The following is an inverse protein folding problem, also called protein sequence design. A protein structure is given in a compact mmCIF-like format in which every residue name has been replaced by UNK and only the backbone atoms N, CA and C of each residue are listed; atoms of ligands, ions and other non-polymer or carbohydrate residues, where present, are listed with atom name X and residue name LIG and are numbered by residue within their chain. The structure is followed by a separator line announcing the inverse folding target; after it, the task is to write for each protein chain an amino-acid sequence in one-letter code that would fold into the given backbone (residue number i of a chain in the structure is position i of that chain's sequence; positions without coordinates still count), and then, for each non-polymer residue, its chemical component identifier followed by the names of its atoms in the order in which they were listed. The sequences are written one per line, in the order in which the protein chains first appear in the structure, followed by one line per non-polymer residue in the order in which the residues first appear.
data_IF_480278946428
#
_entry.id   IF_480278946428
#
_cell.length_a   1.000
_cell.length_b   1.000
_cell.length_c   1.000
_cell.angle_alpha   90.00
_cell.angle_beta   90.00
_cell.angle_gamma   90.00
#
_symmetry.space_group_name_H-M   'P 1'
#
loop_
_entity.id
_entity.type
_entity.pdbx_description
1 polymer ?
#
# COMPACT_ATOMS: atom_id res chain seq x y z
N UNK A 1 20.12 -25.67 7.91
CA UNK A 1 18.94 -25.07 7.64
C UNK A 1 17.91 -24.75 6.72
N UNK A 2 17.86 -25.47 5.68
CA UNK A 2 16.90 -26.17 5.08
C UNK A 2 15.93 -27.14 5.34
N UNK A 3 16.22 -28.18 6.29
CA UNK A 3 15.48 -29.16 6.95
C UNK A 3 14.94 -28.78 7.78
N UNK A 4 14.91 -27.68 8.51
CA UNK A 4 14.57 -27.16 9.60
C UNK A 4 13.28 -26.63 8.91
N UNK A 5 13.29 -25.50 7.87
CA UNK A 5 11.75 -24.85 7.37
C UNK A 5 11.35 -25.94 6.62
N UNK A 6 11.75 -27.16 5.96
CA UNK A 6 10.83 -28.00 5.31
C UNK A 6 10.02 -28.71 6.74
N UNK A 7 10.52 -29.19 7.75
CA UNK A 7 9.87 -29.42 9.19
C UNK A 7 8.31 -28.51 9.77
N UNK A 8 9.09 -27.41 9.22
CA UNK A 8 7.97 -25.97 10.14
C UNK A 8 7.11 -26.09 9.01
N UNK A 9 7.25 -26.28 7.60
CA UNK A 9 6.34 -26.57 6.27
C UNK A 9 5.53 -27.66 6.67
N UNK A 10 5.80 -28.76 6.72
CA UNK A 10 5.38 -29.72 7.07
C UNK A 10 4.59 -30.54 8.23
N UNK A 11 4.88 -29.59 9.14
CA UNK A 11 4.34 -29.16 10.76
C UNK A 11 2.84 -28.28 10.81
N UNK A 12 3.49 -27.01 9.97
CA UNK A 12 2.80 -25.97 10.18
C UNK A 12 2.47 -25.92 8.41
N UNK A 13 1.64 -26.36 7.83
CA UNK A 13 1.41 -25.82 6.61
C UNK A 13 0.77 -24.32 6.40
N UNK A 14 1.59 -23.20 6.14
CA UNK A 14 1.20 -21.90 5.85
C UNK A 14 -0.63 -22.20 5.09
N UNK A 15 -1.03 -21.09 5.71
CA UNK A 15 -2.75 -21.50 5.21
C UNK A 15 -3.57 -22.18 6.55
N UNK A 16 -3.55 -22.56 6.95
CA UNK A 16 -4.13 -23.17 8.33
C UNK A 16 -4.84 -22.56 9.12
N UNK A 17 -4.21 -21.31 9.33
CA UNK A 17 -4.54 -20.45 10.66
C UNK A 17 -4.93 -19.28 9.77
N UNK A 18 -6.02 -18.56 10.44
CA UNK A 18 -5.96 -16.99 9.92
C UNK A 18 -4.84 -16.03 10.73
N UNK A 19 -3.99 -15.06 9.18
CA UNK A 19 -3.08 -14.66 9.57
C UNK A 19 -3.30 -13.44 11.01
N UNK A 20 -4.39 -13.04 11.40
CA UNK A 20 -4.99 -12.28 12.48
C UNK A 20 -5.00 -12.46 13.76
N UNK A 21 -5.85 -13.77 13.90
CA UNK A 21 -6.05 -14.06 15.08
C UNK A 21 -6.05 -15.82 15.40
N UNK A 22 -5.13 -16.28 14.58
CA UNK A 22 -4.59 -17.89 14.42
C UNK A 22 -5.30 -18.79 14.46
N UNK A 23 -6.76 -18.76 13.93
CA UNK A 23 -8.09 -19.52 13.87
C UNK A 23 -7.98 -20.15 12.45
N UNK A 24 -8.08 -21.74 12.70
CA UNK A 24 -8.45 -22.25 11.54
C UNK A 24 -9.33 -21.49 10.91
N UNK A 25 -8.49 -21.75 9.28
CA UNK A 25 -8.95 -21.27 7.91
C UNK A 25 -9.14 -21.94 6.74
N UNK A 26 -8.73 -22.95 7.11
CA UNK A 26 -8.75 -24.37 5.98
C UNK A 26 -8.28 -23.42 4.87
N UNK A 27 -7.04 -22.98 4.49
CA UNK A 27 -6.79 -22.54 3.48
C UNK A 27 -6.86 -21.30 2.64
N UNK A 28 -7.76 -20.23 3.93
CA UNK A 28 -7.91 -18.84 3.80
C UNK A 28 -7.28 -18.53 4.63
N UNK A 29 -6.72 -16.89 3.85
CA UNK A 29 -5.55 -15.97 4.71
C UNK A 29 -6.39 -15.43 5.85
N UNK A 30 -7.82 -15.27 5.82
CA UNK A 30 -8.71 -14.77 7.26
C UNK A 30 -9.68 -15.70 7.23
N UNK A 31 -9.95 -15.91 8.52
CA UNK A 31 -11.38 -16.70 9.35
C UNK A 31 -12.48 -15.84 8.62
N UNK A 32 -13.55 -16.35 8.69
CA UNK A 32 -14.68 -15.68 8.81
C UNK A 32 -15.08 -14.63 9.79
N UNK A 33 -14.73 -14.33 11.03
CA UNK A 33 -14.92 -13.61 11.90
C UNK A 33 -14.02 -12.74 11.68
N UNK A 34 -12.47 -12.51 11.13
CA UNK A 34 -11.72 -11.58 10.60
C UNK A 34 -12.19 -10.84 9.15
N UNK A 35 -12.75 -11.64 8.47
CA UNK A 35 -13.13 -11.26 7.31
C UNK A 35 -14.36 -10.49 7.40
N UNK A 36 -15.43 -10.59 7.70
CA UNK A 36 -16.43 -9.56 8.49
C UNK A 36 -15.86 -8.48 9.29
N UNK A 37 -14.99 -8.41 9.78
CA UNK A 37 -14.21 -7.25 10.47
C UNK A 37 -13.91 -6.57 10.16
N UNK A 38 -13.18 -7.10 8.62
CA UNK A 38 -12.51 -6.25 7.89
C UNK A 38 -13.49 -5.71 6.50
N UNK A 39 -14.20 -5.88 6.32
CA UNK A 39 -15.54 -5.79 5.36
C UNK A 39 -16.59 -5.15 6.18
N UNK A 40 -16.38 -4.86 7.31
CA UNK A 40 -17.01 -3.73 8.72
C UNK A 40 -16.54 -2.57 8.39
N UNK A 41 -14.97 -2.36 8.21
CA UNK A 41 -13.84 -1.27 7.91
C UNK A 41 -13.83 -0.71 6.60
N UNK A 42 -14.81 -1.21 5.71
CA UNK A 42 -14.59 -0.96 4.42
C UNK A 42 -15.30 0.90 4.35
N UNK A 43 -14.48 1.71 3.66
CA UNK A 43 -15.05 3.17 3.96
C UNK A 43 -15.92 3.17 2.25
N UNK A 44 -17.29 4.04 2.53
CA UNK A 44 -18.23 4.61 1.25
C UNK A 44 -16.96 5.09 0.39
N UNK A 45 -17.67 4.80 -1.16
CA UNK A 45 -17.08 5.57 -2.14
C UNK A 45 -17.69 7.28 -1.53
N UNK A 46 -16.33 7.93 -1.77
CA UNK A 46 -16.27 8.85 -1.76
C UNK A 46 -15.94 9.66 -3.13
N UNK A 47 -17.40 10.20 -4.12
CA UNK A 47 -17.40 10.70 -5.18
C UNK A 47 -16.55 12.57 -5.26
N UNK A 48 -16.70 12.96 -3.96
CA UNK A 48 -16.00 14.41 -3.87
C UNK A 48 -14.12 14.46 -3.98
N UNK A 49 -13.61 12.99 -3.54
CA UNK A 49 -12.09 13.19 -3.43
C UNK A 49 -11.71 11.95 -4.96
N UNK A 50 -11.98 12.52 -5.71
CA UNK A 50 -11.70 11.98 -7.68
C UNK A 50 -10.68 11.24 -7.39
N UNK A 51 -9.57 11.61 -6.97
CA UNK A 51 -8.13 11.62 -7.48
C UNK A 51 -7.18 10.89 -5.95
N UNK A 52 -8.01 10.71 -5.03
CA UNK A 52 -7.60 9.65 -3.63
C UNK A 52 -8.90 8.76 -3.58
N UNK A 53 -8.52 7.30 -3.20
CA UNK A 53 -9.13 6.60 -2.75
C UNK A 53 -8.71 5.68 -1.73
N UNK A 54 -9.27 5.33 -0.57
CA UNK A 54 -8.85 4.62 0.86
C UNK A 54 -10.43 3.50 0.60
N UNK A 55 -9.31 2.36 1.02
CA UNK A 55 -10.58 1.33 0.45
C UNK A 55 -11.07 1.03 2.03
N UNK A 56 -10.03 0.77 3.39
CA UNK A 56 -10.77 0.88 4.68
C UNK A 56 -10.17 1.90 5.58
N UNK A 57 -11.30 1.75 6.80
CA UNK A 57 -10.46 2.92 8.37
C UNK A 57 -9.34 1.52 8.61
N UNK A 58 -8.35 2.96 9.45
CA UNK A 58 -7.39 2.29 10.05
C UNK A 58 -7.41 1.84 11.04
N UNK A 59 -8.27 0.99 11.27
CA UNK A 59 -8.83 0.69 12.65
C UNK A 59 -8.51 -1.33 12.50
N UNK A 60 -8.98 -1.66 13.48
CA UNK A 60 -9.35 -3.07 14.00
C UNK A 60 -8.30 -4.15 12.91
N UNK A 61 -9.02 -5.20 12.35
CA UNK A 61 -8.25 -5.72 11.42
C UNK A 61 -7.56 -5.03 10.72
N UNK A 62 -8.06 -4.10 9.71
CA UNK A 62 -7.64 -3.57 8.29
C UNK A 62 -5.89 -2.95 8.65
N UNK A 63 -6.12 -2.29 10.31
CA UNK A 63 -4.56 -1.92 10.93
C UNK A 63 -3.68 -3.03 11.07
N UNK A 64 -4.49 -3.70 11.84
CA UNK A 64 -3.19 -5.39 11.75
C UNK A 64 -3.02 -5.67 10.58
N UNK A 65 -3.69 -5.76 9.20
CA UNK A 65 -3.23 -6.23 8.22
C UNK A 65 -1.96 -5.37 7.86
N UNK A 66 -2.12 -3.92 7.65
CA UNK A 66 -1.29 -3.31 7.64
C UNK A 66 -0.02 -3.15 8.21
N UNK A 67 -0.22 -3.67 9.74
CA UNK A 67 0.93 -3.84 10.33
C UNK A 67 1.92 -5.06 9.61
N UNK A 68 1.59 -6.47 9.65
CA UNK A 68 1.28 -7.82 8.83
C UNK A 68 2.41 -7.23 7.36
N UNK A 69 1.98 -6.34 6.79
CA UNK A 69 2.53 -5.97 5.88
C UNK A 69 3.47 -5.42 6.13
N UNK A 70 4.15 -5.00 6.84
CA UNK A 70 5.63 -3.82 7.29
C UNK A 70 6.29 -4.96 7.99
N UNK A 71 6.04 -6.23 8.21
CA UNK A 71 6.70 -7.54 8.62
C UNK A 71 6.82 -8.81 8.21
N UNK A 72 6.65 -9.78 8.39
CA UNK A 72 7.40 -11.08 7.90
C UNK A 72 5.96 -11.76 7.03
N UNK A 73 4.76 -11.61 7.43
CA UNK A 73 3.75 -11.87 6.51
C UNK A 73 3.44 -11.08 5.56
N UNK A 74 4.00 -10.23 5.01
CA UNK A 74 4.16 -9.15 3.98
C UNK A 74 3.65 -9.10 2.52
N UNK A 75 3.68 -10.99 1.99
CA UNK A 75 2.79 -11.20 0.87
C UNK A 75 1.61 -11.80 1.41
N UNK A 76 1.09 -12.17 2.26
CA UNK A 76 -0.32 -12.69 2.63
C UNK A 76 -1.06 -11.25 2.93
N UNK A 77 -0.52 -10.58 3.91
CA UNK A 77 -1.49 -9.17 4.16
C UNK A 77 -1.72 -8.47 2.91
N UNK A 78 -0.31 -8.17 1.77
CA UNK A 78 -1.03 -7.71 0.71
C UNK A 78 -1.66 -8.41 -0.27
N UNK A 79 -2.16 -9.83 0.33
CA UNK A 79 -2.80 -10.67 -1.34
C UNK A 79 -4.37 -10.10 -0.36
N UNK A 80 -4.46 -10.26 0.84
CA UNK A 80 -5.79 -9.57 1.40
C UNK A 80 -6.61 -8.16 1.17
N UNK A 81 -5.48 -7.55 1.34
CA UNK A 81 -5.64 -5.83 1.29
C UNK A 81 -5.79 -5.50 -0.46
N UNK A 82 -4.85 -6.26 -1.41
CA UNK A 82 -5.17 -6.23 -2.68
C UNK A 82 -6.42 -6.34 -3.11
N UNK A 83 -6.85 -7.27 -2.99
CA UNK A 83 -8.19 -7.94 -3.37
C UNK A 83 -9.66 -6.67 -3.77
N UNK A 84 -9.70 -5.80 -2.46
CA UNK A 84 -10.71 -5.03 -2.27
C UNK A 84 -9.50 -3.80 -2.92
N UNK A 85 -8.35 -3.09 -2.99
CA UNK A 85 -7.81 -2.24 -3.79
C UNK A 85 -8.24 -2.56 -5.16
N UNK A 86 -8.00 -3.67 -6.04
CA UNK A 86 -8.00 -3.95 -7.33
C UNK A 86 -9.64 -3.85 -7.70
N UNK A 87 -10.43 -4.74 -6.91
CA UNK A 87 -12.12 -3.99 -7.09
C UNK A 87 -12.31 -2.95 -7.43
N UNK A 88 -11.60 -1.63 -6.58
CA UNK A 88 -12.02 -0.17 -6.48
C UNK A 88 -11.21 -0.54 -7.73
N UNK A 89 -9.80 -0.12 -8.48
CA UNK A 89 -9.31 0.24 -9.35
C UNK A 89 -10.33 -0.40 -10.76
N UNK A 90 -10.81 -1.71 -10.85
CA UNK A 90 -11.26 -2.11 -12.10
C UNK A 90 -12.37 -1.31 -12.24
N UNK A 91 -13.32 -0.98 -11.17
CA UNK A 91 -14.47 0.06 -10.89
C UNK A 91 -14.24 1.35 -11.79
N UNK A 92 -12.87 1.90 -12.01
CA UNK A 92 -12.78 3.21 -12.35
C UNK A 92 -12.89 2.93 -13.85
N UNK A 93 -12.71 1.89 -14.30
CA UNK A 93 -12.26 1.67 -16.00
C UNK A 93 -11.45 2.52 -16.43
N UNK A 94 -10.30 2.60 -16.48
CA UNK A 94 -9.11 3.06 -16.31
C UNK A 94 -8.74 3.08 -17.97
N UNK A 95 -8.11 3.96 -18.83
CA UNK A 95 -7.16 3.69 -19.63
C UNK A 95 -5.96 2.32 -19.82
N UNK A 96 -6.24 1.51 -20.69
CA UNK A 96 -4.97 0.85 -21.44
C UNK A 96 -3.88 1.07 -20.65
N UNK A 97 -3.68 1.44 -21.09
CA UNK A 97 -2.01 2.21 -20.67
C UNK A 97 -1.67 2.31 -19.43
N UNK A 98 -2.79 2.34 -18.35
CA UNK A 98 -2.58 2.72 -17.05
C UNK A 98 -1.41 1.98 -16.52
N UNK A 99 -0.98 2.43 -15.23
CA UNK A 99 0.37 2.12 -14.93
C UNK A 99 -0.16 2.06 -13.27
N UNK A 100 0.70 1.01 -12.93
CA UNK A 100 0.70 1.27 -11.29
C UNK A 100 2.25 1.01 -10.82
N UNK A 101 2.27 2.33 -9.84
CA UNK A 101 3.20 3.02 -8.99
C UNK A 101 3.40 2.51 -7.70
N UNK A 102 4.20 2.92 -6.46
CA UNK A 102 3.68 2.92 -5.37
C UNK A 102 4.97 4.41 -4.44
N UNK A 103 4.15 4.43 -3.14
CA UNK A 103 4.61 5.22 -2.69
C UNK A 103 6.17 4.51 -2.04
N UNK A 104 7.27 5.36 -2.37
CA UNK A 104 8.64 4.61 -2.02
C UNK A 104 8.94 5.49 -0.68
N UNK A 105 9.91 4.45 0.20
CA UNK A 105 10.01 4.82 1.25
C UNK A 105 11.37 4.85 1.44
N UNK A 106 11.98 5.43 2.34
CA UNK A 106 13.34 6.23 2.14
C UNK A 106 14.27 4.94 2.56
N UNK A 107 15.40 4.51 1.53
CA UNK A 107 16.60 3.20 2.09
C UNK A 107 17.07 3.17 3.32
N UNK A 108 16.94 3.84 4.08
CA UNK A 108 17.39 3.32 5.41
C UNK A 108 16.39 2.57 6.13
N UNK A 109 14.88 2.49 5.91
CA UNK A 109 13.61 2.22 6.45
C UNK A 109 13.62 0.69 5.62
N UNK A 110 14.12 0.94 4.20
CA UNK A 110 13.78 -0.62 3.09
C UNK A 110 14.81 -1.49 3.48
N UNK A 111 16.22 -0.88 3.82
CA UNK A 111 17.45 -1.63 4.77
C UNK A 111 17.16 -2.24 6.14
N UNK A 112 16.45 -1.49 6.79
CA UNK A 112 16.27 -2.06 8.44
C UNK A 112 14.98 -2.95 8.02
N UNK A 113 14.23 -3.14 7.27
CA UNK A 113 12.79 -4.12 7.13
C UNK A 113 13.23 -5.54 6.18
N UNK A 114 14.28 -5.19 5.16
CA UNK A 114 14.51 -6.38 4.29
C UNK A 114 13.42 -6.15 3.58
N UNK A 115 12.54 -5.71 3.38
CA UNK A 115 11.22 -5.84 2.76
C UNK A 115 10.63 -4.30 2.18
N UNK A 116 10.37 -4.00 0.77
CA UNK A 116 9.57 -2.87 0.01
C UNK A 116 8.16 -3.43 0.24
N UNK A 117 7.60 -2.95 1.49
CA UNK A 117 6.02 -3.08 1.67
C UNK A 117 5.32 -2.66 0.45
N UNK A 118 5.30 -0.86 0.26
CA UNK A 118 4.96 -0.57 -1.18
C UNK A 118 4.62 -1.07 -2.32
N UNK A 119 6.13 -2.05 -2.35
CA UNK A 119 6.28 -2.65 -3.97
C UNK A 119 5.75 -4.02 -3.70
N UNK A 120 5.64 -4.65 -2.50
CA UNK A 120 4.76 -5.83 -2.39
C UNK A 120 3.33 -5.89 -2.47
N UNK A 121 2.59 -4.75 -1.86
CA UNK A 121 1.34 -4.20 -2.09
C UNK A 121 1.08 -4.04 -3.48
N UNK A 122 1.56 -3.13 -4.28
CA UNK A 122 1.90 -2.87 -5.51
C UNK A 122 1.53 -3.63 -6.69
N UNK A 123 2.15 -4.85 -6.73
CA UNK A 123 2.32 -6.58 -7.22
C UNK A 123 1.43 -6.91 -6.51
N UNK A 124 1.06 -7.35 -5.66
CA UNK A 124 -0.27 -7.88 -5.44
C UNK A 124 -1.47 -7.58 -5.92
N UNK A 125 -1.80 -6.03 -6.03
CA UNK A 125 -2.77 -5.07 -6.91
C UNK A 125 -2.38 -6.10 -8.47
N UNK A 126 -1.54 -5.43 -8.84
CA UNK A 126 -1.16 -5.94 -10.72
C UNK A 126 -1.42 -7.16 -10.91
N UNK A 127 -1.26 -8.05 -9.65
CA UNK A 127 -1.79 -9.69 -10.25
C UNK A 127 -3.34 -10.23 -10.65
N UNK A 128 -4.32 -8.74 -9.51
CA UNK A 128 -5.18 -9.25 -9.42
C UNK A 128 -6.06 -8.05 -10.81
N UNK A 129 -5.19 -7.33 -11.37
CA UNK A 129 -5.90 -6.25 -12.46
C UNK A 129 -5.16 -6.38 -13.39
N UNK A 130 -4.35 -6.91 -13.43
CA UNK A 130 -3.12 -7.29 -14.98
C UNK A 130 -2.54 -5.79 -15.54
N UNK A 131 -2.09 -4.80 -14.70
CA UNK A 131 -1.55 -3.63 -14.86
C UNK A 131 -0.38 -3.70 -15.14
N UNK A 132 0.42 -3.27 -15.67
CA UNK A 132 1.87 -2.94 -15.66
C UNK A 132 2.18 -2.49 -14.05
N UNK A 133 3.28 -2.84 -13.22
CA UNK A 133 3.60 -2.14 -12.06
C UNK A 133 5.26 -1.54 -13.28
N UNK A 134 5.47 -0.44 -12.58
CA UNK A 134 6.90 0.64 -13.01
C UNK A 134 6.96 1.32 -11.56
N UNK A 135 8.28 1.19 -11.92
CA UNK A 135 9.11 1.77 -10.41
C UNK A 135 9.43 3.08 -10.99
N UNK A 136 8.29 4.36 -10.84
CA UNK A 136 8.59 5.76 -11.32
C UNK A 136 8.95 6.71 -10.32
N UNK A 137 8.92 6.01 -9.10
CA UNK A 137 9.35 7.02 -7.84
C UNK A 137 10.67 6.59 -7.29
N UNK A 138 11.10 7.54 -7.41
CA UNK A 138 12.79 6.83 -6.60
C UNK A 138 13.16 8.14 -5.16
N UNK A 139 13.31 7.52 -3.96
CA UNK A 139 13.51 8.83 -2.88
C UNK A 139 15.30 8.58 -2.79
N UNK A 140 15.31 10.70 -3.01
CA UNK A 140 17.13 10.81 -2.92
C UNK A 140 17.39 10.90 -1.47
N UNK A 141 18.30 9.96 -0.90
CA UNK A 141 19.86 9.74 0.31
C UNK A 141 19.52 11.18 1.28
N UNK A 142 19.22 11.75 0.37
CA UNK A 142 19.84 13.54 1.70
C UNK A 142 18.83 13.88 2.09
N UNK A 143 17.47 13.26 2.42
CA UNK A 143 16.06 13.74 3.32
C UNK A 143 17.17 13.49 4.51
N UNK A 144 17.22 14.14 5.81
CA UNK A 144 17.40 14.75 6.63
C UNK A 144 16.69 14.59 7.41
N UNK A 145 16.12 13.22 8.45
CA UNK A 145 15.61 13.28 9.72
C UNK A 145 16.22 13.67 10.56
N UNK A 146 15.46 15.37 10.47
CA UNK A 146 15.79 16.48 11.53
C UNK A 146 14.69 15.85 12.70
N UNK A 147 14.91 15.65 14.01
CA UNK A 147 14.13 15.17 14.83
C UNK A 147 13.57 16.82 15.39
N UNK A 148 12.23 17.38 15.28
CA UNK A 148 12.30 18.95 15.33
C UNK A 148 11.47 19.66 14.61
N UNK A 149 11.22 19.10 13.29
CA UNK A 149 10.51 19.79 12.15
C UNK A 149 9.20 20.27 12.15
N UNK A 150 8.79 21.02 12.36
CA UNK A 150 7.40 21.49 11.88
C UNK A 150 6.71 21.33 10.68
N UNK A 151 5.51 21.03 10.53
CA UNK A 151 4.75 20.29 9.58
C UNK A 151 4.82 20.84 8.43
N UNK A 152 5.32 21.84 7.36
CA UNK A 152 5.97 22.88 6.73
C UNK A 152 7.09 22.10 6.34
N UNK A 153 8.26 22.13 7.06
CA UNK A 153 9.23 22.05 6.89
C UNK A 153 9.56 20.08 6.41
N UNK A 154 8.78 19.46 7.43
CA UNK A 154 8.86 18.19 7.11
C UNK A 154 8.06 17.86 5.25
N UNK A 155 7.04 18.50 5.24
CA UNK A 155 6.44 18.26 3.78
C UNK A 155 7.85 18.96 2.69
N UNK A 156 8.26 20.15 2.57
CA UNK A 156 9.24 19.89 2.12
C UNK A 156 10.57 19.07 1.74
N UNK A 157 10.67 18.56 2.85
CA UNK A 157 11.67 17.65 3.26
C UNK A 157 11.68 16.33 2.49
N UNK A 158 9.95 16.02 2.58
CA UNK A 158 9.79 15.34 1.42
C UNK A 158 9.07 15.56 0.07
N UNK A 159 9.01 16.29 -0.15
CA UNK A 159 9.27 16.91 -1.60
C UNK A 159 10.60 16.98 -1.93
N UNK A 160 11.26 17.25 -1.79
CA UNK A 160 12.95 17.36 -2.07
C UNK A 160 13.51 16.03 -2.48
N UNK A 161 12.90 15.16 -1.32
CA UNK A 161 13.39 14.30 -1.63
C UNK A 161 12.69 12.63 -2.16
N UNK A 162 11.72 13.62 -2.97
CA UNK A 162 10.79 12.24 -3.83
C UNK A 162 11.16 12.84 -5.42
N UNK A 163 11.64 11.89 -6.34
CA UNK A 163 11.45 12.73 -7.82
C UNK A 163 10.81 11.12 -8.20
N UNK A 164 10.81 11.52 -9.79
CA UNK A 164 10.16 10.53 -10.73
C UNK A 164 11.55 10.45 -11.71
N UNK A 165 11.75 9.16 -11.93
CA UNK A 165 12.43 8.95 -13.07
C UNK A 165 11.81 8.53 -14.76
N UNK A 166 12.04 9.37 -15.32
CA UNK A 166 12.11 9.53 -16.96
C UNK A 166 10.81 10.16 -17.27
N UNK A 167 10.38 10.09 -18.32
CA UNK A 167 8.79 10.64 -18.42
C UNK A 167 7.58 9.82 -18.72
N UNK A 168 6.77 9.96 -18.32
CA UNK A 168 5.49 9.69 -18.82
C UNK A 168 4.04 10.41 -18.92
N UNK A 169 3.72 9.48 -20.28
CA UNK A 169 2.79 9.66 -21.07
C UNK A 169 1.30 8.92 -20.73
N UNK A 170 1.10 8.38 -19.61
CA UNK A 170 -0.09 7.62 -19.55
C UNK A 170 -0.31 8.16 -17.62
N UNK A 171 -1.78 7.79 -17.89
CA UNK A 171 -2.32 7.50 -16.45
C UNK A 171 -1.89 6.70 -15.66
N UNK A 172 -1.29 7.00 -14.30
CA UNK A 172 -0.89 6.45 -13.35
C UNK A 172 -1.66 6.16 -12.16
N UNK A 173 -1.31 5.01 -11.17
CA UNK A 173 -2.09 4.94 -10.41
C UNK A 173 -1.22 4.83 -9.10
N UNK A 174 -1.20 5.16 -7.93
CA UNK A 174 -0.19 5.82 -7.10
C UNK A 174 -0.65 4.37 -5.66
N UNK A 175 0.00 3.25 -5.98
CA UNK A 175 -0.42 2.59 -4.80
C UNK A 175 0.27 2.96 -3.11
N UNK A 176 -0.46 2.98 -2.05
CA UNK A 176 -0.44 3.15 -0.32
C UNK A 176 -0.84 2.15 0.34
N UNK A 177 -0.20 2.02 1.71
CA UNK A 177 -0.60 1.32 2.57
C UNK A 177 -1.62 2.17 3.63
N UNK A 178 -1.61 3.60 4.00
CA UNK A 178 -1.85 4.29 4.63
C UNK A 178 -2.12 5.85 4.22
N UNK A 179 -3.39 6.49 4.37
CA UNK A 179 -3.32 7.76 4.12
C UNK A 179 -3.24 8.26 5.44
N UNK A 180 -2.39 9.10 6.03
CA UNK A 180 -2.43 9.58 6.65
C UNK A 180 -2.92 11.12 6.67
N UNK A 181 -2.21 12.41 6.72
CA UNK A 181 -2.71 13.35 6.23
C UNK A 181 -2.88 13.97 4.79
N UNK A 182 -2.20 13.01 3.62
CA UNK A 182 -1.69 12.67 2.48
C UNK A 182 -0.78 13.05 1.85
N UNK A 183 -0.20 14.02 3.06
CA UNK A 183 0.90 14.73 2.30
C UNK A 183 1.43 13.70 1.59
N UNK A 184 2.39 12.38 2.14
CA UNK A 184 3.34 11.56 0.91
C UNK A 184 2.95 11.71 -0.51
N UNK A 185 1.11 11.43 -0.63
CA UNK A 185 0.75 11.07 -1.61
C UNK A 185 0.69 11.97 -2.51
N UNK A 186 0.31 13.67 -2.19
CA UNK A 186 0.54 14.25 -2.80
C UNK A 186 1.53 15.39 -3.46
N UNK A 187 2.95 14.89 -2.51
CA UNK A 187 4.28 14.74 -3.51
C UNK A 187 4.48 14.17 -4.20
N UNK A 188 4.13 12.82 -3.71
CA UNK A 188 4.46 11.36 -5.32
C UNK A 188 3.45 12.36 -6.30
N UNK A 189 2.47 12.43 -5.94
CA UNK A 189 1.49 12.69 -7.14
C UNK A 189 1.59 14.04 -8.40
N UNK A 190 2.02 14.82 -7.30
CA UNK A 190 2.46 16.21 -8.00
C UNK A 190 3.97 15.86 -8.78
N UNK A 191 5.01 15.21 -7.89
CA UNK A 191 6.25 14.36 -9.02
C UNK A 191 6.15 13.75 -10.39
N UNK A 192 4.52 12.83 -10.11
CA UNK A 192 4.72 11.88 -11.28
C UNK A 192 3.91 12.93 -12.08
N UNK A 193 3.05 13.77 -12.36
CA UNK A 193 2.13 15.22 -12.85
C UNK A 193 3.13 15.63 -13.80
N UNK A 194 4.10 15.92 -13.07
CA UNK A 194 5.62 17.02 -13.85
C UNK A 194 6.56 16.08 -14.60
N UNK A 195 6.56 14.95 -14.09
CA UNK A 195 7.21 14.06 -15.64
C UNK A 195 5.95 13.48 -16.62
N UNK A 196 4.54 14.12 -16.61
CA UNK A 196 4.40 14.33 -17.90
C UNK A 196 2.78 13.05 -17.37
N UNK A 197 2.51 12.73 -16.68
CA UNK A 197 1.45 11.66 -16.23
C UNK A 197 0.13 12.76 -16.53
N UNK A 198 -0.58 11.75 -17.74
CA UNK A 198 -2.04 12.34 -17.89
C UNK A 198 -2.78 12.69 -16.57
N UNK A 199 -2.70 11.88 -16.02
CA UNK A 199 -4.02 11.65 -15.20
C UNK A 199 -2.92 11.03 -13.67
N UNK A 200 -3.20 11.47 -12.49
CA UNK A 200 -2.64 10.21 -11.32
C UNK A 200 -3.47 10.37 -9.99
N UNK A 201 -3.72 8.75 -9.99
CA UNK A 201 -5.23 8.59 -8.78
C UNK A 201 -4.10 7.49 -7.83
N UNK A 202 -4.70 7.66 -6.90
CA UNK A 202 -4.20 7.59 -5.46
C UNK A 202 -5.12 6.39 -5.07
N UNK A 203 -4.40 5.00 -4.58
CA UNK A 203 -5.55 4.05 -4.08
C UNK A 203 -4.51 3.39 -2.58
N UNK A 204 -5.27 3.74 -1.55
CA UNK A 204 -4.72 3.60 -0.39
C UNK A 204 -4.92 2.05 0.43
N UNK A 205 -4.74 1.37 0.94
CA UNK A 205 -5.74 0.45 1.74
C UNK A 205 -6.18 1.32 2.71
N UNK A 206 -5.83 1.90 3.29
CA UNK A 206 -6.41 2.59 4.69
C UNK A 206 -5.76 3.76 4.60
N UNK A 207 -6.70 4.30 5.10
CA UNK A 207 -7.20 5.89 5.74
C UNK A 207 -7.34 6.40 7.14
N UNK A 208 -6.85 6.55 8.10
CA UNK A 208 -6.83 7.22 9.54
C UNK A 208 -7.75 8.17 9.17
N UNK A 209 -9.06 8.34 9.88
CA UNK A 209 -10.26 8.61 9.98
C UNK A 209 -10.31 9.32 11.80
N UNK A 210 -9.94 10.57 11.53
CA UNK A 210 -9.87 11.25 12.46
C UNK A 210 -11.74 11.49 13.14
N UNK A 211 -12.11 10.96 14.44
CA UNK A 211 -13.25 10.73 15.24
C UNK A 211 -13.51 12.40 15.30
N UNK A 212 -14.35 13.14 15.03
CA UNK A 212 -14.54 14.79 15.24
C UNK A 212 -14.72 14.29 17.29
N UNK A 213 -14.25 14.75 17.74
CA UNK A 213 -14.62 14.53 19.53
C UNK A 213 -15.96 16.24 19.39
#
# INVERSE_FOLDING_TARGET
MRLLKWLEDVLWPRGLGCICCDDLCRGRLLCDTCQKALDAMKLPYDDAAKDIRSIYRYEGVARQLVILLKDHCAADAATVLAKAMADAINAMKLPEDTVLTWVTMPDIRRKKRGIDHGRTLCEAVSSLTGMPVRQLLVRSKNGHTQRGLNREARLKNIADSIRCEGSIDSTVVLIDDVLTTGATVSVCAEALRKAGATKVIAVTATKVVLSKR
#
